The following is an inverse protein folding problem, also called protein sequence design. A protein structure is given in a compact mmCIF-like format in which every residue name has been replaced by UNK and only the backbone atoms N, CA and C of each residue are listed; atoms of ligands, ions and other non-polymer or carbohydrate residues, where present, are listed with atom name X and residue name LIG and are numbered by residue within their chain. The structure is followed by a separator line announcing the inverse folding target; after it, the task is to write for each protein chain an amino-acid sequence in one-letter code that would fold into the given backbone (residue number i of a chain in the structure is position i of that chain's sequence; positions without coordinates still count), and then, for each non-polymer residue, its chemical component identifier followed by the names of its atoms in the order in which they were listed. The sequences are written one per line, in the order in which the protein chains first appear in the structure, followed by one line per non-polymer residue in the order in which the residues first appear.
data_IF_202695064916
#
_entry.id   IF_202695064916
#
_cell.length_a   1.000
_cell.length_b   1.000
_cell.length_c   1.000
_cell.angle_alpha   90.00
_cell.angle_beta   90.00
_cell.angle_gamma   90.00
#
_symmetry.space_group_name_H-M   'P 1'
#
loop_
_entity.id
_entity.type
_entity.pdbx_description
1 polymer ?
#
# COMPACT_ATOMS: atom_id res chain seq x y z
N UNK A 1 -6.00 -37.86 20.50
CA UNK A 1 -5.64 -37.24 19.65
C UNK A 1 -6.58 -35.75 20.17
N UNK A 2 -6.43 -34.88 20.40
CA UNK A 2 -7.19 -33.71 20.97
C UNK A 2 -7.51 -32.79 19.48
N UNK A 3 -8.84 -32.60 19.34
CA UNK A 3 -9.61 -31.85 17.85
C UNK A 3 -9.17 -29.95 18.76
N UNK A 4 -7.42 -29.68 18.53
CA UNK A 4 -7.74 -28.43 18.75
C UNK A 4 -8.77 -27.42 17.72
N UNK A 5 -9.23 -27.03 18.10
CA UNK A 5 -10.47 -25.93 17.92
C UNK A 5 -10.21 -24.35 17.93
N UNK A 6 -10.26 -23.69 16.52
CA UNK A 6 -9.59 -22.92 16.54
C UNK A 6 -10.45 -22.05 17.40
N UNK A 7 -9.82 -21.07 18.30
CA UNK A 7 -10.19 -20.21 19.19
C UNK A 7 -11.52 -19.36 18.40
N UNK A 8 -12.77 -19.40 19.26
CA UNK A 8 -13.68 -18.77 18.52
C UNK A 8 -13.86 -17.18 18.99
N UNK A 9 -14.83 -16.67 17.85
CA UNK A 9 -14.37 -15.46 18.07
C UNK A 9 -15.52 -14.82 18.99
N UNK A 10 -15.03 -13.93 19.48
CA UNK A 10 -16.26 -13.12 20.67
C UNK A 10 -17.01 -12.09 19.46
N UNK A 11 -18.02 -12.06 20.09
CA UNK A 11 -19.00 -10.76 18.98
C UNK A 11 -19.74 -11.51 17.87
N UNK A 12 -20.49 -10.43 17.13
CA UNK A 12 -21.34 -10.68 16.03
C UNK A 12 -20.53 -11.29 14.67
N UNK A 13 -20.86 -11.59 13.87
CA UNK A 13 -19.97 -12.06 12.57
C UNK A 13 -19.63 -10.83 11.33
N UNK A 14 -18.47 -10.49 11.30
CA UNK A 14 -18.53 -9.62 10.22
C UNK A 14 -19.94 -9.85 8.99
N UNK A 15 -20.28 -8.23 8.80
CA UNK A 15 -21.03 -7.83 7.87
C UNK A 15 -20.86 -8.79 6.17
N UNK A 16 -19.84 -8.68 5.70
CA UNK A 16 -18.98 -9.02 4.78
C UNK A 16 -18.38 -10.41 5.61
N UNK A 17 -18.45 -11.58 4.52
CA UNK A 17 -18.30 -13.37 5.12
C UNK A 17 -16.39 -12.40 4.70
N UNK A 18 -15.90 -14.03 5.07
CA UNK A 18 -13.83 -13.72 4.49
C UNK A 18 -13.39 -13.57 3.61
N UNK A 19 -14.46 -14.44 2.59
CA UNK A 19 -14.14 -14.19 0.94
C UNK A 19 -14.73 -12.90 0.47
N UNK A 20 -15.73 -12.29 1.14
CA UNK A 20 -15.72 -11.28 0.19
C UNK A 20 -15.02 -9.81 1.03
N UNK A 21 -14.45 -10.38 2.18
CA UNK A 21 -13.31 -9.48 2.63
C UNK A 21 -12.30 -9.47 1.72
N UNK A 22 -12.38 -10.64 1.52
CA UNK A 22 -10.55 -11.34 0.45
C UNK A 22 -10.96 -10.09 -0.76
N UNK A 23 -11.92 -10.62 -1.78
CA UNK A 23 -12.24 -9.87 -2.94
C UNK A 23 -12.01 -8.48 -2.59
N UNK A 24 -12.30 -7.99 -1.82
CA UNK A 24 -12.19 -6.83 -1.18
C UNK A 24 -10.91 -6.27 -1.68
N UNK A 25 -9.87 -7.34 -0.67
CA UNK A 25 -8.35 -6.71 -0.50
C UNK A 25 -7.76 -6.52 -1.38
N UNK A 26 -8.43 -7.74 -1.98
CA UNK A 26 -7.46 -7.59 -3.70
C UNK A 26 -7.91 -6.60 -4.92
N UNK A 27 -8.63 -6.33 -5.09
CA UNK A 27 -9.58 -4.82 -5.44
C UNK A 27 -8.64 -3.82 -4.99
N UNK A 28 -8.36 -3.50 -3.54
CA UNK A 28 -7.67 -2.74 -3.16
C UNK A 28 -6.05 -2.78 -3.35
N UNK A 29 -5.75 -4.05 -3.19
CA UNK A 29 -3.93 -4.14 -3.65
C UNK A 29 -3.92 -3.84 -5.15
N UNK A 30 -4.82 -4.11 -6.19
CA UNK A 30 -4.92 -4.34 -7.63
C UNK A 30 -4.76 -2.66 -8.15
N UNK A 31 -5.98 -2.20 -7.20
CA UNK A 31 -5.46 -0.42 -7.77
C UNK A 31 -4.36 0.15 -7.25
N UNK A 32 -4.29 -0.16 -6.29
CA UNK A 32 -2.49 0.35 -5.91
C UNK A 32 -1.62 -0.14 -6.72
N UNK A 33 -1.60 -1.41 -7.11
CA UNK A 33 -0.80 -1.69 -7.95
C UNK A 33 -0.44 -0.98 -9.55
N UNK A 34 -2.14 -0.40 -9.86
CA UNK A 34 -1.91 0.54 -10.92
C UNK A 34 -1.68 2.03 -10.88
N UNK A 35 -1.27 2.12 -9.44
CA UNK A 35 -1.12 4.02 -9.34
C UNK A 35 -2.32 4.46 -8.58
N UNK A 36 -3.60 3.81 -8.86
CA UNK A 36 -4.93 4.45 -8.09
C UNK A 36 -5.31 3.78 -7.33
N UNK A 37 -4.79 3.77 -6.05
CA UNK A 37 -4.74 3.77 -4.60
C UNK A 37 -6.38 4.20 -4.12
N UNK A 38 -6.70 3.57 -3.11
CA UNK A 38 -8.17 3.68 -2.28
C UNK A 38 -8.20 4.43 -1.58
N UNK A 39 -8.91 5.72 -1.69
CA UNK A 39 -9.31 6.42 -0.24
C UNK A 39 -10.46 5.30 0.52
N UNK A 40 -10.48 5.40 1.59
CA UNK A 40 -11.38 5.10 2.93
C UNK A 40 -12.94 5.46 2.68
N UNK A 41 -13.26 6.31 1.66
CA UNK A 41 -14.80 6.67 1.48
C UNK A 41 -15.31 6.00 0.13
N UNK A 42 -13.88 5.74 -0.58
CA UNK A 42 -13.93 4.54 -1.97
C UNK A 42 -14.29 2.75 -1.59
N UNK A 43 -13.39 2.57 -0.45
CA UNK A 43 -13.57 1.17 0.12
C UNK A 43 -14.92 1.13 1.01
N UNK A 44 -15.60 1.98 1.54
CA UNK A 44 -16.77 2.12 2.17
C UNK A 44 -17.80 1.91 1.19
N UNK A 45 -17.69 2.65 0.18
CA UNK A 45 -18.63 2.63 -0.80
C UNK A 45 -18.51 1.23 -1.06
N UNK A 46 -17.35 0.84 -2.14
CA UNK A 46 -17.42 -0.58 -2.36
C UNK A 46 -18.00 -1.75 -1.97
N UNK A 47 -17.34 -1.51 -0.36
CA UNK A 47 -18.00 -2.38 0.26
C UNK A 47 -19.50 -2.07 0.94
N UNK A 48 -20.12 -0.73 0.71
CA UNK A 48 -21.43 -1.17 0.82
C UNK A 48 -22.16 -1.63 -0.35
N UNK A 49 -21.79 -1.57 -1.91
CA UNK A 49 -22.36 -1.88 -2.79
C UNK A 49 -22.67 -3.50 -2.73
N UNK A 50 -21.02 -3.83 -2.54
CA UNK A 50 -21.20 -5.63 -2.03
C UNK A 50 -22.28 -6.19 -0.47
N UNK A 51 -22.06 -5.30 -0.19
CA UNK A 51 -22.73 -5.34 1.23
C UNK A 51 -24.81 -5.33 0.93
N UNK A 52 -25.23 -4.70 0.57
CA UNK A 52 -26.70 -4.23 -0.14
C UNK A 52 -27.09 -5.17 -0.84
N UNK A 53 -26.17 -5.71 -2.05
CA UNK A 53 -26.45 -6.65 -2.80
C UNK A 53 -26.72 -8.10 -1.90
N UNK A 54 -26.16 -8.42 -1.22
CA UNK A 54 -26.07 -9.74 -0.39
C UNK A 54 -27.08 -9.61 0.80
N UNK A 55 -26.85 -8.34 1.64
CA UNK A 55 -27.75 -8.45 2.95
C UNK A 55 -29.12 -7.59 2.83
N UNK A 56 -29.23 -6.84 1.93
CA UNK A 56 -29.75 -5.64 2.38
C UNK A 56 -29.15 -4.16 3.02
N UNK A 57 -27.68 -4.48 3.85
CA UNK A 57 -27.38 -3.53 4.56
C UNK A 57 -26.09 -2.44 4.20
N UNK A 58 -25.84 -1.74 4.51
CA UNK A 58 -24.74 -0.45 3.92
C UNK A 58 -23.91 -0.75 5.22
N UNK A 59 -22.35 -0.71 4.93
CA UNK A 59 -21.32 -0.60 5.54
C UNK A 59 -21.27 1.18 6.44
N UNK A 60 -20.80 1.36 7.58
CA UNK A 60 -20.43 2.46 7.72
C UNK A 60 -18.92 2.44 8.34
N UNK A 61 -18.27 3.51 8.81
CA UNK A 61 -17.14 3.82 9.53
C UNK A 61 -16.53 2.72 10.81
N UNK A 62 -17.90 2.22 11.37
CA UNK A 62 -17.59 1.47 12.55
C UNK A 62 -17.11 -0.36 11.55
N UNK A 63 -17.94 -0.44 10.66
CA UNK A 63 -16.85 -1.47 9.89
C UNK A 63 -15.80 -1.09 9.39
N UNK A 64 -15.28 -0.17 8.74
CA UNK A 64 -14.04 -0.01 7.87
C UNK A 64 -12.94 -0.13 9.02
N UNK A 65 -13.24 0.65 10.46
CA UNK A 65 -12.27 0.50 11.59
C UNK A 65 -11.68 -0.75 11.71
N UNK A 66 -12.90 -1.82 11.51
CA UNK A 66 -13.11 -3.29 12.10
C UNK A 66 -12.31 -3.91 10.90
N UNK A 67 -12.75 -3.90 9.73
CA UNK A 67 -12.21 -4.62 8.35
C UNK A 67 -10.64 -3.74 8.42
N UNK A 68 -10.13 -2.80 8.50
CA UNK A 68 -9.04 -2.56 8.69
C UNK A 68 -7.81 -2.80 10.29
N UNK A 69 -8.63 -3.27 10.72
CA UNK A 69 -8.08 -4.16 12.37
C UNK A 69 -8.22 -5.52 12.00
N UNK A 70 -8.73 -6.47 11.04
CA UNK A 70 -8.56 -7.21 10.76
C UNK A 70 -7.24 -7.68 9.58
N UNK A 71 -7.19 -6.82 8.89
CA UNK A 71 -6.55 -6.91 7.64
C UNK A 71 -5.30 -5.79 8.04
N UNK A 72 -4.28 -6.50 8.49
CA UNK A 72 -3.12 -5.46 8.91
C UNK A 72 -1.95 -5.56 7.44
N UNK A 73 -2.77 -6.06 6.77
CA UNK A 73 -1.65 -5.67 5.54
C UNK A 73 -2.01 -4.61 4.53
N UNK A 74 -3.16 -3.56 5.03
CA UNK A 74 -3.38 -2.73 4.95
C UNK A 74 -3.48 -1.70 5.60
N UNK A 75 -2.64 -0.66 5.16
CA UNK A 75 -2.51 0.66 6.21
C UNK A 75 -2.65 2.10 5.18
N UNK A 76 -3.26 2.75 6.26
CA UNK A 76 -3.53 3.78 5.68
C UNK A 76 -1.96 5.11 5.59
N UNK A 77 -1.97 5.66 4.93
CA UNK A 77 -0.42 6.42 4.29
C UNK A 77 -0.97 7.65 3.47
N UNK A 78 0.05 8.39 3.84
CA UNK A 78 -0.36 9.75 3.49
C UNK A 78 0.49 9.97 2.02
N UNK A 79 -0.01 10.32 1.10
CA UNK A 79 0.73 10.15 -0.83
C UNK A 79 1.38 11.55 -0.53
N UNK A 80 2.57 10.94 -0.95
CA UNK A 80 4.07 11.88 -0.92
C UNK A 80 3.75 12.35 -2.45
N UNK A 81 4.16 12.99 -2.92
CA UNK A 81 4.10 13.95 -4.69
C UNK A 81 5.04 13.04 -5.03
N UNK A 82 5.50 12.16 -5.63
CA UNK A 82 6.75 12.03 -6.39
C UNK A 82 6.68 12.24 -8.02
N UNK A 83 8.08 12.85 -8.23
CA UNK A 83 8.00 12.98 -9.78
C UNK A 83 7.78 11.74 -10.46
N UNK A 84 7.03 11.58 -11.54
CA UNK A 84 6.80 10.80 -12.40
C UNK A 84 7.61 9.80 -12.85
N UNK A 85 9.24 10.93 -12.96
CA UNK A 85 10.96 10.12 -12.97
C UNK A 85 10.63 9.27 -12.12
N UNK A 86 10.58 9.60 -10.89
CA UNK A 86 10.92 8.68 -9.65
C UNK A 86 10.34 7.22 -9.64
N UNK A 87 8.91 7.53 -10.22
CA UNK A 87 8.29 6.34 -10.79
C UNK A 87 8.49 5.44 -11.92
N UNK A 88 9.28 5.88 -12.80
CA UNK A 88 9.88 4.94 -13.54
C UNK A 88 10.86 4.31 -13.46
N UNK A 89 11.78 4.84 -12.28
CA UNK A 89 13.70 3.99 -12.23
C UNK A 89 13.03 2.18 -11.97
N UNK A 90 13.62 1.87 -12.48
CA UNK A 90 13.71 0.26 -12.38
C UNK A 90 15.25 0.13 -11.72
N UNK A 91 15.27 -1.37 -11.66
CA UNK A 91 16.65 -2.07 -10.34
C UNK A 91 17.66 -2.08 -11.55
N UNK A 92 17.64 -1.85 -13.43
CA UNK A 92 18.41 -1.88 -14.07
C UNK A 92 18.82 -0.28 -14.16
N UNK A 93 18.35 0.53 -14.00
CA UNK A 93 18.58 1.98 -13.46
C UNK A 93 19.77 2.02 -12.64
N UNK A 94 18.95 1.61 -11.38
CA UNK A 94 19.42 1.85 -10.43
C UNK A 94 21.10 1.20 -10.23
N UNK A 95 21.30 0.14 -10.74
CA UNK A 95 22.68 -0.76 -11.01
C UNK A 95 23.33 0.22 -12.30
N UNK A 96 22.73 0.37 -13.02
CA UNK A 96 24.10 1.44 -14.17
C UNK A 96 24.23 2.65 -13.32
N UNK A 97 23.61 3.39 -12.64
CA UNK A 97 23.73 4.64 -12.17
C UNK A 97 24.86 4.45 -11.12
N UNK A 98 24.34 3.37 -10.36
CA UNK A 98 25.92 3.04 -8.60
C UNK A 98 26.99 2.57 -9.44
N UNK A 99 26.98 1.63 -11.05
CA UNK A 99 28.35 1.54 -11.40
C UNK A 99 28.91 2.41 -11.72
N UNK A 100 27.88 3.40 -12.53
CA UNK A 100 28.70 4.59 -13.08
C UNK A 100 29.35 5.58 -12.35
N UNK A 101 28.99 5.56 -11.10
CA UNK A 101 29.12 6.64 -10.12
C UNK A 101 30.24 5.63 -9.17
N UNK A 102 30.41 4.47 -9.38
CA UNK A 102 31.76 3.44 -8.48
C UNK A 102 32.94 3.73 -9.39
N UNK A 103 32.33 3.68 -11.05
CA UNK A 103 33.62 3.96 -12.31
C UNK A 103 33.90 5.24 -11.85
N UNK A 104 33.83 6.23 -11.94
CA UNK A 104 33.90 7.57 -11.89
C UNK A 104 34.84 7.75 -10.14
N UNK A 105 34.34 7.22 -9.45
CA UNK A 105 34.66 7.12 -8.19
C UNK A 105 36.28 7.24 -8.08
N UNK A 106 36.73 6.18 -8.77
CA UNK A 106 37.81 5.13 -9.02
C UNK A 106 38.27 5.77 -9.93
N UNK A 107 37.75 6.00 -11.29
CA UNK A 107 38.68 6.74 -12.36
C UNK A 107 39.48 7.96 -11.62
N UNK A 108 38.67 9.03 -11.43
CA UNK A 108 39.05 10.37 -11.05
C UNK A 108 39.77 10.86 -9.61
N UNK A 109 39.82 9.54 -9.12
CA UNK A 109 40.06 9.44 -7.65
C UNK A 109 39.23 10.82 -6.73
N UNK A 110 37.86 11.35 -7.30
CA UNK A 110 36.93 11.74 -6.13
C UNK A 110 36.49 11.11 -4.81
N UNK A 111 37.15 11.58 -3.92
CA UNK A 111 37.16 11.86 -2.59
C UNK A 111 35.82 12.58 -1.71
N UNK A 112 35.26 12.63 -0.74
CA UNK A 112 34.17 13.09 -0.11
C UNK A 112 34.19 14.97 -0.38
N UNK A 113 35.78 15.17 0.00
CA UNK A 113 35.71 16.61 0.05
C UNK A 113 35.38 17.15 -1.31
N UNK A 114 35.42 16.51 -2.43
CA UNK A 114 34.74 16.79 -3.74
C UNK A 114 33.64 17.15 -3.91
N UNK A 115 32.45 16.13 -3.01
CA UNK A 115 31.27 16.28 -3.29
C UNK A 115 30.24 17.78 -2.78
N UNK A 116 29.94 18.54 -3.86
CA UNK A 116 29.56 18.95 -3.32
C UNK A 116 27.81 19.03 -3.62
N UNK A 117 26.25 19.27 -2.46
CA UNK A 117 25.30 19.27 -2.95
C UNK A 117 24.99 20.63 -3.87
N UNK A 118 24.38 19.97 -4.97
CA UNK A 118 23.69 21.53 -5.51
C UNK A 118 22.07 21.57 -5.95
N UNK A 119 21.34 20.89 -4.83
CA UNK A 119 20.09 20.79 -4.95
C UNK A 119 19.72 22.24 -5.00
N UNK A 120 18.91 22.95 -5.39
CA UNK A 120 17.64 24.07 -5.17
C UNK A 120 16.97 23.60 -3.87
N UNK A 121 16.84 24.97 -2.75
CA UNK A 121 16.49 24.92 -1.83
C UNK A 121 15.52 26.30 -2.48
N UNK A 122 14.15 26.61 -3.16
CA UNK A 122 13.30 27.07 -2.91
C UNK A 122 13.09 27.75 -1.89
N UNK A 123 13.38 29.19 -1.58
CA UNK A 123 13.40 30.30 -0.09
C UNK A 123 11.48 30.44 -0.51
#
# INVERSE_FOLDING_TARGET
MGIFRAPARRGPAPLLSGPAEECLIEWIVGRQLVGHPTSRKEIIYKAGTMSSMITGQSVGSGWYRRFMARHPLLATRTSQAVSKARNAVTKGDLEMFFNSLIKAVVEDQLDATRVFNMDETAI
#
